data_IF_649520961436
#
_entry.id   IF_649520961436
#
_cell.length_a   1.000
_cell.length_b   1.000
_cell.length_c   1.000
_cell.angle_alpha   90.00
_cell.angle_beta   90.00
_cell.angle_gamma   90.00
#
_symmetry.space_group_name_H-M   'P 1'
#
loop_
_entity.id
_entity.type
_entity.pdbx_description
1 polymer ?
#
# COMPACT_ATOMS: atom_id res chain seq x y z
N UNK A 1 -5.00 35.55 -8.62
CA UNK A 1 -5.66 34.52 -8.83
C UNK A 1 -6.50 34.11 -7.44
N UNK A 2 -7.81 33.15 -8.35
CA UNK A 2 -8.51 33.23 -7.00
C UNK A 2 -8.04 32.36 -5.83
N UNK A 3 -8.27 32.74 -4.69
CA UNK A 3 -7.88 31.48 -3.41
C UNK A 3 -8.72 30.27 -3.65
N UNK A 4 -8.20 29.24 -2.95
CA UNK A 4 -9.05 27.85 -2.47
C UNK A 4 -9.75 28.33 -1.47
N UNK A 5 -11.04 27.89 -1.88
CA UNK A 5 -12.31 28.45 -0.55
C UNK A 5 -12.49 26.87 -0.01
N UNK A 6 -12.21 25.96 -0.63
CA UNK A 6 -12.89 24.23 -0.37
C UNK A 6 -12.26 23.76 -0.73
N UNK A 7 -11.83 22.75 -0.04
CA UNK A 7 -11.80 20.75 -0.38
C UNK A 7 -12.79 20.19 -0.08
N UNK A 8 -13.28 19.97 -1.21
CA UNK A 8 -14.15 18.05 -0.66
C UNK A 8 -13.59 17.35 -0.93
N UNK A 9 -13.42 16.43 0.28
CA UNK A 9 -12.43 14.82 0.20
C UNK A 9 -13.44 13.77 0.61
N UNK A 10 -13.04 12.85 -0.71
CA UNK A 10 -14.43 11.40 -0.83
C UNK A 10 -13.00 11.00 -0.54
N UNK A 11 -13.28 11.02 0.31
CA UNK A 11 -12.60 9.46 1.66
C UNK A 11 -13.46 9.21 2.83
N UNK A 12 -13.25 8.51 3.50
CA UNK A 12 -13.65 8.34 4.79
C UNK A 12 -12.87 8.66 5.69
N UNK A 13 -13.06 9.10 6.60
CA UNK A 13 -12.33 10.11 7.80
C UNK A 13 -12.29 9.55 8.78
N UNK A 14 -12.80 8.48 8.85
CA UNK A 14 -13.02 7.40 10.43
C UNK A 14 -11.77 7.07 10.98
N UNK A 15 -12.21 6.36 12.18
CA UNK A 15 -11.06 6.12 13.26
C UNK A 15 -10.61 4.40 13.27
N UNK A 16 -10.87 3.98 12.09
CA UNK A 16 -10.68 2.64 11.55
C UNK A 16 -9.30 2.36 11.15
N UNK A 17 -8.94 1.38 11.33
CA UNK A 17 -7.32 0.94 11.04
C UNK A 17 -7.34 0.09 9.05
N UNK A 18 -7.88 0.89 8.82
CA UNK A 18 -7.95 0.58 7.45
C UNK A 18 -6.98 1.81 6.36
N UNK A 19 -6.54 1.70 5.10
CA UNK A 19 -5.83 2.03 4.72
C UNK A 19 -6.58 3.48 4.12
N UNK A 20 -8.48 3.16 3.70
CA UNK A 20 -9.13 4.30 2.86
C UNK A 20 -9.28 5.03 4.30
N UNK A 21 -9.18 5.07 5.01
CA UNK A 21 -9.95 5.97 6.41
C UNK A 21 -8.33 6.32 7.25
N UNK A 22 -7.17 5.53 7.05
CA UNK A 22 -5.74 6.45 7.38
C UNK A 22 -5.54 7.60 6.26
N UNK A 23 -5.45 7.30 5.26
CA UNK A 23 -5.51 8.24 3.92
C UNK A 23 -6.60 9.83 4.17
N UNK A 24 -7.78 9.32 4.07
CA UNK A 24 -8.70 10.02 4.51
C UNK A 24 -8.57 11.31 6.16
N UNK A 25 -8.61 10.18 6.60
CA UNK A 25 -8.21 11.29 7.92
C UNK A 25 -6.94 12.32 8.08
N UNK A 26 -5.57 11.69 7.47
CA UNK A 26 -4.33 12.00 7.37
C UNK A 26 -4.57 13.50 6.43
N UNK A 27 -4.97 13.25 5.59
CA UNK A 27 -5.63 14.34 4.34
C UNK A 27 -6.29 15.60 5.14
N UNK A 28 -7.27 15.38 5.48
CA UNK A 28 -8.25 15.63 6.52
C UNK A 28 -7.55 16.72 7.39
N UNK A 29 -6.82 16.10 8.38
CA UNK A 29 -6.19 17.10 9.10
C UNK A 29 -5.35 17.73 8.86
N UNK A 30 -4.62 17.15 7.97
CA UNK A 30 -3.39 17.90 7.53
C UNK A 30 -3.77 19.69 6.37
N UNK A 31 -5.00 19.07 5.52
CA UNK A 31 -5.15 20.17 4.97
C UNK A 31 -6.48 21.46 5.98
N UNK A 32 -7.00 21.39 6.40
CA UNK A 32 -7.57 21.71 7.71
C UNK A 32 -6.55 22.92 8.55
N UNK A 33 -5.60 22.86 8.20
CA UNK A 33 -4.58 23.98 8.71
C UNK A 33 -4.66 25.02 7.39
N UNK A 34 -5.44 24.78 6.12
CA UNK A 34 -5.07 25.50 5.25
C UNK A 34 -6.65 26.16 4.61
N UNK A 35 -7.45 25.47 4.45
CA UNK A 35 -8.31 25.07 3.74
C UNK A 35 -10.16 24.78 4.64
N UNK A 36 -10.36 24.89 4.68
CA UNK A 36 -12.12 24.64 4.91
C UNK A 36 -12.21 23.07 4.27
N UNK A 37 -12.29 22.09 4.76
CA UNK A 37 -12.25 20.41 4.71
C UNK A 37 -13.52 19.81 4.17
N UNK A 38 -14.16 19.23 3.64
CA UNK A 38 -16.16 18.94 3.76
C UNK A 38 -15.37 17.62 3.56
N UNK A 39 -15.60 16.45 4.15
CA UNK A 39 -15.49 15.17 3.95
C UNK A 39 -16.76 14.21 3.58
N UNK A 40 -16.49 13.07 2.56
CA UNK A 40 -17.42 12.20 2.06
C UNK A 40 -17.30 10.91 1.97
N UNK A 41 -18.28 10.17 2.21
CA UNK A 41 -17.35 8.50 1.85
C UNK A 41 -17.78 8.47 0.53
N UNK A 42 -16.95 7.61 -0.25
CA UNK A 42 -16.63 7.16 -1.64
C UNK A 42 -17.82 6.32 -2.60
N UNK A 43 -18.59 6.11 -1.63
CA UNK A 43 -19.92 4.83 -1.59
C UNK A 43 -21.42 5.64 -1.45
N UNK A 44 -21.05 6.90 -1.01
CA UNK A 44 -22.50 7.87 -0.96
C UNK A 44 -23.04 7.69 -2.34
N UNK A 45 -24.50 8.04 -2.43
CA UNK A 45 -25.52 8.35 -3.65
C UNK A 45 -25.93 9.84 -3.82
N UNK A 46 -24.54 10.50 -3.98
CA UNK A 46 -24.76 12.48 -3.82
C UNK A 46 -23.95 12.89 -5.53
N UNK A 47 -23.84 13.95 -5.53
CA UNK A 47 -23.07 14.43 -6.38
C UNK A 47 -23.01 16.07 -5.64
N UNK A 48 -21.77 16.25 -5.61
CA UNK A 48 -21.13 17.53 -5.61
C UNK A 48 -21.21 18.52 -6.51
N UNK A 49 -21.52 19.62 -6.38
CA UNK A 49 -21.41 20.99 -7.98
C UNK A 49 -20.15 21.79 -6.53
N UNK A 50 -19.35 22.08 -7.28
CA UNK A 50 -18.29 22.62 -6.99
C UNK A 50 -19.18 24.53 -6.76
N UNK A 51 -18.64 24.86 -5.74
CA UNK A 51 -18.66 26.91 -5.77
C UNK A 51 -17.27 26.96 -6.35
N UNK A 52 -17.46 28.38 -5.90
CA UNK A 52 -16.20 28.67 -6.96
C UNK A 52 -14.84 28.73 -6.30
N UNK A 53 -13.87 28.18 -6.77
CA UNK A 53 -12.61 27.74 -7.01
C UNK A 53 -12.27 26.60 -5.83
N UNK A 54 -13.35 25.86 -6.30
CA UNK A 54 -13.45 24.80 -5.13
C UNK A 54 -12.39 23.51 -5.70
N UNK A 55 -11.96 22.69 -4.86
CA UNK A 55 -10.70 21.88 -5.46
C UNK A 55 -11.96 20.45 -4.80
N UNK A 56 -11.77 19.73 -5.75
CA UNK A 56 -12.29 17.93 -5.46
C UNK A 56 -11.08 17.08 -5.37
N UNK A 57 -11.30 16.38 -4.31
CA UNK A 57 -9.67 15.17 -3.97
C UNK A 57 -10.89 14.11 -3.53
N UNK A 58 -10.09 12.30 -3.89
CA UNK A 58 -11.15 11.67 -3.78
C UNK A 58 -10.20 9.92 -4.22
N UNK A 59 -10.97 8.84 -4.14
CA UNK A 59 -10.61 7.90 -4.88
C UNK A 59 -11.83 7.31 -5.77
N UNK A 60 -11.17 6.86 -6.53
CA UNK A 60 -12.17 5.92 -7.61
C UNK A 60 -13.00 4.81 -7.13
N UNK A 61 -13.76 4.65 -6.23
CA UNK A 61 -14.33 3.20 -5.94
C UNK A 61 -15.08 2.98 -7.15
N UNK A 62 -15.12 1.35 -6.93
CA UNK A 62 -15.33 0.51 -8.29
C UNK A 62 -16.98 0.80 -8.58
N UNK A 63 -17.46 1.39 -7.02
CA UNK A 63 -19.37 1.03 -7.43
C UNK A 63 -19.62 2.46 -8.02
N UNK A 64 -20.31 2.00 -8.89
CA UNK A 64 -20.95 3.11 -10.39
C UNK A 64 -21.72 4.52 -9.78
N UNK A 65 -21.70 4.28 -8.56
CA UNK A 65 -22.75 5.75 -7.88
C UNK A 65 -22.39 6.08 -7.00
N UNK A 66 -20.52 6.26 -7.08
CA UNK A 66 -19.62 6.55 -5.58
C UNK A 66 -19.48 8.46 -6.20
N UNK A 67 -20.00 9.22 -5.08
CA UNK A 67 -19.49 10.49 -5.12
C UNK A 67 -18.80 11.31 -6.01
N UNK A 68 -17.36 10.46 -5.92
CA UNK A 68 -16.20 11.86 -6.26
C UNK A 68 -16.24 11.22 -8.35
N UNK A 69 -16.76 9.92 -8.78
CA UNK A 69 -16.61 9.83 -9.81
C UNK A 69 -17.99 10.83 -10.43
N UNK A 70 -19.42 10.64 -9.62
CA UNK A 70 -20.21 11.16 -10.34
C UNK A 70 -19.65 13.35 -10.22
N UNK A 71 -19.25 13.13 -9.06
CA UNK A 71 -18.94 14.94 -8.84
C UNK A 71 -17.92 15.39 -9.66
N UNK A 72 -16.51 14.00 -10.28
CA UNK A 72 -15.51 14.93 -10.97
C UNK A 72 -15.86 15.22 -12.31
N UNK A 73 -17.43 14.96 -12.94
CA UNK A 73 -17.51 15.01 -14.21
C UNK A 73 -18.68 16.49 -14.39
N UNK A 74 -18.78 17.33 -13.02
CA UNK A 74 -19.41 18.76 -13.27
C UNK A 74 -18.24 19.52 -13.72
N UNK A 75 -18.70 20.61 -14.06
CA UNK A 75 -17.80 21.85 -14.59
C UNK A 75 -17.74 23.08 -13.17
N UNK A 76 -16.60 23.62 -13.33
CA UNK A 76 -16.02 24.53 -12.48
C UNK A 76 -15.43 24.56 -11.34
N UNK A 77 -15.00 23.01 -10.96
CA UNK A 77 -13.83 22.43 -10.38
C UNK A 77 -12.68 23.66 -10.29
N UNK A 78 -11.98 24.31 -9.60
CA UNK A 78 -10.27 24.97 -10.13
C UNK A 78 -9.71 23.38 -10.22
N UNK A 79 -9.91 22.45 -9.19
CA UNK A 79 -9.80 21.00 -9.50
C UNK A 79 -9.66 19.64 -9.25
N UNK A 80 -9.30 18.98 -9.98
CA UNK A 80 -9.74 17.88 -9.66
C UNK A 80 -8.80 16.26 -9.37
N UNK A 81 -8.66 15.96 -8.37
CA UNK A 81 -7.47 15.14 -7.81
C UNK A 81 -8.02 13.88 -7.32
N UNK A 82 -7.49 13.04 -8.43
CA UNK A 82 -7.43 11.83 -7.85
C UNK A 82 -6.70 10.74 -6.77
N UNK A 83 -6.71 10.03 -6.33
CA UNK A 83 -5.66 9.81 -5.16
C UNK A 83 -6.04 8.00 -5.04
N UNK A 84 -4.91 7.29 -5.52
CA UNK A 84 -5.84 5.45 -5.20
C UNK A 84 -4.30 4.93 -5.92
N UNK A 85 -4.13 3.73 -5.50
CA UNK A 85 -3.71 2.38 -5.57
C UNK A 85 -3.70 2.50 -7.30
N UNK A 86 -1.73 2.13 -7.59
CA UNK A 86 -2.24 2.02 -9.55
C UNK A 86 -1.14 1.00 -9.77
N UNK A 87 -1.38 0.00 -10.62
CA UNK A 87 -0.67 -0.77 -11.37
C UNK A 87 -0.65 -0.47 -12.39
N UNK A 88 0.11 0.15 -13.88
CA UNK A 88 -0.30 -0.16 -15.07
C UNK A 88 -0.47 -1.26 -15.81
N UNK A 89 -0.99 -2.69 -15.04
CA UNK A 89 -1.49 -3.87 -15.50
C UNK A 89 -2.91 -3.61 -16.25
N UNK A 90 -2.76 -4.65 -17.40
CA UNK A 90 -4.07 -4.27 -18.72
C UNK A 90 -5.31 -5.31 -17.49
N UNK A 91 -4.34 -6.14 -16.71
CA UNK A 91 -5.43 -7.07 -16.08
C UNK A 91 -5.96 -6.63 -14.92
N UNK A 92 -5.41 -5.38 -14.55
CA UNK A 92 -5.61 -4.87 -12.92
C UNK A 92 -7.17 -4.18 -12.94
N UNK A 93 -8.24 -4.78 -12.13
CA UNK A 93 -9.17 -4.83 -12.56
C UNK A 93 -9.82 -2.75 -11.83
N UNK A 94 -8.85 -2.66 -11.40
CA UNK A 94 -8.55 -0.37 -11.13
C UNK A 94 -9.05 -0.51 -12.58
N UNK A 95 -8.15 -0.26 -13.25
CA UNK A 95 -7.60 0.15 -14.47
C UNK A 95 -9.13 0.30 -15.44
N UNK A 96 -9.92 -0.86 -14.99
CA UNK A 96 -11.60 -0.91 -15.78
C UNK A 96 -12.40 0.60 -15.49
N UNK A 97 -11.75 1.11 -14.23
CA UNK A 97 -12.82 2.29 -13.39
C UNK A 97 -11.69 3.29 -13.68
N UNK A 98 -10.97 3.19 -13.17
CA UNK A 98 -9.84 4.36 -14.09
C UNK A 98 -10.28 5.06 -15.12
N UNK A 99 -10.17 4.48 -15.89
CA UNK A 99 -10.57 5.17 -17.48
C UNK A 99 -11.97 6.24 -17.48
N UNK A 100 -12.59 6.27 -16.36
CA UNK A 100 -13.84 7.11 -16.39
C UNK A 100 -13.43 7.98 -15.28
N UNK A 101 -12.48 8.15 -14.75
CA UNK A 101 -12.09 9.60 -13.70
C UNK A 101 -10.85 9.81 -14.05
N UNK A 102 -10.13 9.18 -14.30
CA UNK A 102 -8.53 9.44 -14.55
C UNK A 102 -8.32 10.92 -15.59
N UNK A 103 -9.22 10.82 -17.06
CA UNK A 103 -9.53 11.16 -17.95
C UNK A 103 -9.95 12.71 -17.81
N UNK A 104 -10.60 12.51 -16.20
CA UNK A 104 -11.98 14.06 -16.17
C UNK A 104 -10.51 14.49 -14.81
N UNK A 105 -9.88 14.09 -14.15
CA UNK A 105 -8.70 14.60 -13.75
C UNK A 105 -7.65 15.41 -13.86
N UNK A 106 -7.30 16.44 -13.36
CA UNK A 106 -6.16 17.36 -13.38
C UNK A 106 -5.07 17.00 -13.20
N UNK A 107 -4.99 16.24 -11.94
CA UNK A 107 -4.10 15.09 -11.47
C UNK A 107 -3.98 13.99 -10.64
N UNK A 108 -3.69 12.95 -11.18
CA UNK A 108 -3.68 11.71 -10.35
C UNK A 108 -2.35 11.01 -9.66
N UNK A 109 -2.73 11.29 -8.39
CA UNK A 109 -1.63 10.77 -7.19
C UNK A 109 -1.77 9.46 -7.55
N UNK A 110 -0.95 8.80 -8.00
CA UNK A 110 -0.54 7.18 -7.70
C UNK A 110 0.09 6.50 -6.69
N UNK A 111 -0.73 5.62 -5.84
CA UNK A 111 -0.01 4.97 -4.91
C UNK A 111 0.53 3.96 -5.10
N UNK A 112 1.70 3.91 -5.98
CA UNK A 112 2.47 2.99 -6.81
C UNK A 112 3.81 3.19 -6.13
N UNK A 113 4.60 2.08 -7.03
CA UNK A 113 6.58 1.96 -6.91
C UNK A 113 6.86 2.74 -8.23
N UNK A 114 8.53 2.49 -8.39
CA UNK A 114 9.28 3.38 -9.59
C UNK A 114 9.03 1.92 -10.15
N UNK A 115 9.09 0.58 -10.32
CA UNK A 115 8.81 -0.52 -11.15
C UNK A 115 7.88 -0.17 -12.25
N UNK A 116 6.62 0.27 -11.33
CA UNK A 116 5.63 0.59 -12.17
C UNK A 116 5.55 2.05 -12.92
N UNK A 117 6.00 2.93 -12.50
CA UNK A 117 6.53 4.23 -13.23
C UNK A 117 7.16 3.96 -14.34
N UNK A 118 7.93 2.95 -14.17
CA UNK A 118 8.79 2.76 -15.03
C UNK A 118 8.13 2.09 -16.49
N UNK A 119 7.68 1.03 -16.44
CA UNK A 119 6.32 0.13 -16.92
C UNK A 119 5.45 0.78 -17.56
N UNK A 120 4.83 1.78 -17.02
CA UNK A 120 3.96 2.88 -17.78
C UNK A 120 4.08 3.69 -19.08
N UNK A 121 5.30 3.43 -19.08
CA UNK A 121 5.70 4.03 -20.84
C UNK A 121 5.26 3.02 -21.41
N UNK A 122 4.86 1.98 -21.53
CA UNK A 122 4.95 0.53 -22.39
C UNK A 122 3.48 0.37 -22.05
N UNK A 123 2.86 1.26 -21.19
CA UNK A 123 1.71 0.24 -21.01
C UNK A 123 0.58 0.93 -21.96
N UNK A 124 -0.44 0.61 -21.76
CA UNK A 124 -1.92 1.08 -22.61
C UNK A 124 -2.38 2.45 -21.73
N UNK A 125 -1.76 2.85 -20.63
CA UNK A 125 -1.86 3.83 -19.63
C UNK A 125 -0.81 5.04 -20.00
N UNK A 126 -0.47 4.83 -20.66
CA UNK A 126 0.74 5.94 -20.79
C UNK A 126 -0.02 7.51 -21.18
N UNK A 127 -0.68 7.32 -22.09
CA UNK A 127 -1.15 8.28 -22.31
C UNK A 127 -1.73 9.22 -20.40
N UNK A 128 -1.74 8.58 -19.83
CA UNK A 128 -2.10 9.14 -18.66
C UNK A 128 -0.92 9.93 -17.56
N UNK A 129 0.55 9.28 -18.46
CA UNK A 129 1.70 10.31 -17.54
C UNK A 129 1.65 11.43 -17.45
N UNK A 130 1.23 12.76 -18.00
CA UNK A 130 1.16 13.99 -17.92
C UNK A 130 0.54 14.22 -16.75
N UNK A 131 -0.93 13.20 -16.25
CA UNK A 131 -1.26 13.51 -14.78
C UNK A 131 -0.99 12.87 -14.00
N UNK A 132 0.13 11.82 -14.02
CA UNK A 132 0.49 11.07 -13.20
C UNK A 132 1.37 11.56 -12.06
N UNK A 133 1.54 11.37 -11.12
CA UNK A 133 2.00 11.82 -9.72
C UNK A 133 2.24 10.81 -8.92
N UNK A 134 3.91 10.47 -8.79
CA UNK A 134 4.32 9.12 -8.04
C UNK A 134 4.04 9.51 -6.30
N UNK A 135 2.85 8.77 -6.13
CA UNK A 135 2.59 9.23 -4.01
C UNK A 135 3.10 7.86 -3.45
N UNK A 136 4.04 7.48 -2.70
CA UNK A 136 4.37 6.43 -1.47
C UNK A 136 3.27 6.82 -0.52
N UNK A 137 2.97 5.52 -0.15
CA UNK A 137 1.52 5.04 1.22
C UNK A 137 2.44 5.46 2.00
N UNK A 138 1.62 6.16 3.41
CA UNK A 138 2.43 6.42 4.73
C UNK A 138 1.48 5.28 6.23
N UNK A 139 2.07 4.95 6.80
CA UNK A 139 1.96 4.10 7.94
C UNK A 139 1.74 5.18 9.19
N UNK A 140 1.16 4.99 10.02
CA UNK A 140 0.96 5.49 11.51
C UNK A 140 1.73 4.77 12.40
N UNK A 141 2.38 5.08 12.64
CA UNK A 141 3.52 4.01 13.82
C UNK A 141 3.15 3.96 14.96
N UNK A 142 2.28 5.12 15.57
CA UNK A 142 1.51 4.76 16.83
C UNK A 142 0.76 3.15 16.74
N UNK A 143 0.33 3.14 15.72
CA UNK A 143 -0.63 2.26 15.62
C UNK A 143 -0.08 0.57 15.37
N UNK A 144 1.20 0.87 14.95
CA UNK A 144 2.20 -0.80 14.70
C UNK A 144 3.52 -0.39 15.49
N UNK A 145 3.45 -0.50 16.66
CA UNK A 145 4.24 -0.24 17.84
C UNK A 145 5.71 -1.46 17.41
N UNK A 146 6.51 -0.87 17.72
CA UNK A 146 7.95 -1.95 17.29
C UNK A 146 8.05 -3.06 18.74
N UNK A 147 7.85 -4.48 18.38
CA UNK A 147 7.95 -5.53 18.49
C UNK A 147 8.55 -6.64 18.26
N UNK A 148 9.75 -6.28 17.33
CA UNK A 148 10.92 -7.53 17.49
C UNK A 148 12.20 -7.36 17.66
N UNK A 149 12.58 -7.46 18.99
CA UNK A 149 13.74 -7.35 19.82
C UNK A 149 14.61 -8.24 19.28
N UNK A 150 14.56 -9.68 18.85
CA UNK A 150 15.34 -10.77 18.58
C UNK A 150 14.78 -11.49 17.23
N UNK A 151 15.80 -11.86 16.93
CA UNK A 151 15.37 -12.72 15.42
C UNK A 151 15.63 -14.38 15.72
N UNK A 152 15.30 -15.25 15.10
CA UNK A 152 15.64 -16.68 15.57
C UNK A 152 16.81 -16.97 14.71
N UNK A 153 17.27 -18.10 15.04
CA UNK A 153 18.55 -18.23 14.73
C UNK A 153 18.78 -18.85 13.10
N UNK A 154 20.04 -18.53 12.63
CA UNK A 154 20.34 -18.79 11.39
C UNK A 154 19.80 -20.21 10.69
N UNK A 155 19.06 -20.30 10.11
CA UNK A 155 18.19 -21.96 9.26
C UNK A 155 17.25 -22.03 10.24
N UNK A 156 17.07 -21.34 11.27
CA UNK A 156 15.39 -21.40 11.47
C UNK A 156 14.55 -20.10 11.52
N UNK A 157 14.61 -19.23 10.59
CA UNK A 157 14.16 -17.99 10.03
C UNK A 157 12.58 -18.39 9.66
N UNK A 158 11.68 -17.64 10.11
CA UNK A 158 10.27 -17.76 9.94
C UNK A 158 9.77 -16.66 8.97
N UNK A 159 9.11 -17.27 8.06
CA UNK A 159 8.19 -16.66 7.33
C UNK A 159 6.91 -16.12 7.01
N UNK A 160 5.99 -14.82 7.00
CA UNK A 160 4.91 -14.60 7.50
C UNK A 160 4.07 -14.22 6.29
N UNK A 161 3.41 -14.61 5.92
CA UNK A 161 2.02 -13.66 4.59
C UNK A 161 0.98 -13.19 5.35
N UNK A 162 0.85 -11.54 5.06
CA UNK A 162 -0.71 -11.29 5.58
C UNK A 162 -1.23 -10.40 4.95
N UNK A 163 -2.99 -11.38 4.99
CA UNK A 163 -3.38 -10.68 3.58
C UNK A 163 -4.82 -11.66 2.80
N UNK A 164 -5.77 -10.92 1.85
CA UNK A 164 -6.60 -11.92 1.76
C UNK A 164 -5.47 -12.89 0.11
N UNK A 165 -6.43 -13.93 -0.58
CA UNK A 165 -5.83 -14.56 -1.40
C UNK A 165 -6.54 -14.08 -2.60
N UNK A 166 -6.99 -13.13 -2.57
CA UNK A 166 -7.27 -12.45 -4.25
C UNK A 166 -6.02 -12.59 -5.58
N UNK A 167 -6.27 -12.69 -6.68
CA UNK A 167 -5.30 -13.46 -7.21
C UNK A 167 -4.26 -12.22 -7.59
N UNK A 168 -4.57 -11.18 -7.25
CA UNK A 168 -2.76 -10.20 -7.96
C UNK A 168 -2.34 -10.62 -6.23
N UNK A 169 -2.68 -10.89 -5.35
CA UNK A 169 -1.59 -11.20 -4.62
C UNK A 169 -0.59 -13.06 -4.42
N UNK A 170 -0.87 -13.04 -5.82
CA UNK A 170 -0.11 -13.78 -6.12
C UNK A 170 0.08 -15.43 -4.97
N UNK A 171 -0.94 -15.86 -4.35
CA UNK A 171 -0.52 -16.66 -3.14
C UNK A 171 -0.28 -18.19 -3.75
N UNK A 172 -0.67 -18.66 -4.97
CA UNK A 172 0.01 -19.95 -5.78
C UNK A 172 1.14 -19.65 -5.91
N UNK A 173 1.85 -18.64 -6.08
CA UNK A 173 3.22 -18.71 -6.17
C UNK A 173 3.81 -18.66 -5.00
N UNK A 174 3.21 -18.32 -4.22
CA UNK A 174 3.78 -18.27 -2.39
C UNK A 174 3.70 -20.50 -1.76
N UNK A 175 2.48 -20.88 -2.75
CA UNK A 175 2.38 -22.12 -2.08
C UNK A 175 3.18 -23.25 -2.78
N UNK A 176 3.82 -22.56 -4.47
CA UNK A 176 4.72 -23.00 -5.05
C UNK A 176 5.78 -23.17 -4.52
N UNK A 177 6.44 -21.95 -3.48
CA UNK A 177 7.46 -21.54 -3.02
C UNK A 177 7.84 -22.50 -1.88
N UNK A 178 7.01 -22.79 -1.12
CA UNK A 178 6.82 -23.23 -0.33
C UNK A 178 6.89 -24.67 0.13
N UNK A 179 6.20 -25.19 -1.44
CA UNK A 179 6.59 -26.85 -1.57
C UNK A 179 7.94 -27.45 -2.18
N UNK A 180 8.87 -26.12 -2.66
CA UNK A 180 10.49 -26.40 -2.89
C UNK A 180 11.20 -26.21 -2.05
N UNK A 181 10.56 -25.45 -0.77
CA UNK A 181 11.48 -25.69 0.56
C UNK A 181 10.46 -25.74 1.80
N UNK A 182 10.78 -26.97 2.03
CA UNK A 182 9.54 -27.88 3.10
C UNK A 182 10.05 -27.72 4.36
N UNK A 183 11.62 -27.51 4.72
CA UNK A 183 12.32 -26.81 5.56
C UNK A 183 12.22 -25.53 6.68
N UNK A 184 11.64 -25.04 5.66
CA UNK A 184 11.39 -23.37 5.59
C UNK A 184 10.16 -23.15 6.36
N UNK A 185 9.70 -22.45 7.23
CA UNK A 185 8.89 -22.03 8.26
C UNK A 185 7.96 -20.78 7.66
N UNK A 186 7.10 -21.17 6.83
CA UNK A 186 5.20 -20.23 5.95
C UNK A 186 4.33 -19.91 6.83
N UNK A 187 3.89 -19.30 7.14
CA UNK A 187 2.17 -18.99 7.78
C UNK A 187 1.64 -17.85 7.19
N UNK A 188 0.80 -18.33 7.20
CA UNK A 188 -0.40 -17.09 6.73
C UNK A 188 -1.39 -16.33 7.61
N UNK A 189 -1.90 -15.03 7.84
CA UNK A 189 -2.53 -14.68 8.17
C UNK A 189 -3.84 -13.77 7.56
N UNK A 190 -5.46 -13.52 7.43
CA UNK A 190 -5.89 -13.36 6.61
C UNK A 190 -6.97 -14.18 6.28
N UNK A 191 -7.53 -15.05 6.61
CA UNK A 191 -8.50 -16.03 5.93
C UNK A 191 -8.61 -17.49 6.48
N UNK A 192 -10.00 -18.05 6.20
CA UNK A 192 -10.44 -19.54 6.90
C UNK A 192 -9.77 -20.37 5.98
N UNK A 193 -9.41 -19.91 4.50
CA UNK A 193 -9.06 -20.71 3.72
C UNK A 193 -7.28 -21.26 3.84
N UNK A 194 -6.75 -22.84 3.40
CA UNK A 194 -5.87 -23.17 3.53
C UNK A 194 -5.30 -22.82 2.50
N UNK A 195 -4.03 -22.49 2.29
CA UNK A 195 -2.31 -22.52 1.43
C UNK A 195 -1.79 -23.94 1.80
N UNK A 196 -1.91 -24.38 0.52
CA UNK A 196 -0.63 -25.87 0.18
C UNK A 196 0.39 -25.04 0.74
N UNK A 197 0.93 -26.07 2.21
CA UNK A 197 2.26 -26.01 2.60
C UNK A 197 2.52 -24.69 3.43
N UNK A 198 1.66 -24.07 3.65
CA UNK A 198 1.51 -22.85 4.75
C UNK A 198 0.85 -23.31 5.73
N UNK A 199 1.44 -22.91 7.38
CA UNK A 199 0.46 -22.96 7.90
C UNK A 199 -0.33 -21.64 8.25
N UNK A 200 -1.87 -22.32 8.58
CA UNK A 200 -2.97 -21.37 8.78
C UNK A 200 -3.21 -20.62 10.07
N UNK A 201 -3.07 -19.59 10.62
CA UNK A 201 -2.69 -18.78 11.63
C UNK A 201 -4.31 -18.44 11.98
N UNK A 202 -5.56 -18.24 10.76
CA UNK A 202 -6.64 -17.59 10.59
C UNK A 202 -6.28 -15.85 10.63
N UNK A 203 -7.66 -15.37 11.34
CA UNK A 203 -7.64 -13.80 11.48
C UNK A 203 -7.19 -13.71 12.50
N UNK A 204 -6.20 -12.34 13.02
CA UNK A 204 -6.15 -11.99 14.06
C UNK A 204 -6.49 -10.54 14.41
N UNK A 205 -7.17 -9.68 15.27
CA UNK A 205 -7.33 -8.31 15.45
C UNK A 205 -6.04 -8.01 15.96
N UNK A 206 -5.28 -7.03 14.97
CA UNK A 206 -4.06 -6.44 15.49
C UNK A 206 -3.94 -5.33 16.52
N UNK A 207 -4.88 -5.16 16.52
CA UNK A 207 -5.27 -4.19 18.35
C UNK A 207 -4.96 -4.38 19.56
N UNK A 208 -5.01 -6.13 19.36
CA UNK A 208 -4.50 -6.87 20.59
C UNK A 208 -3.38 -7.04 20.51
N UNK A 209 -2.51 -7.19 22.16
CA UNK A 209 -1.64 -7.56 22.39
C UNK A 209 -1.17 -8.92 22.22
N UNK A 210 -2.08 -9.83 21.99
CA UNK A 210 -1.93 -11.67 22.12
C UNK A 210 -1.44 -11.41 19.93
N UNK A 211 -2.16 -10.81 19.50
CA UNK A 211 -1.91 -10.46 17.45
C UNK A 211 -0.08 -10.16 17.75
N UNK A 212 0.54 -9.18 18.54
CA UNK A 212 1.55 -8.87 18.56
C UNK A 212 2.44 -10.34 19.46
N UNK A 213 2.33 -10.73 20.29
CA UNK A 213 2.81 -11.98 20.63
C UNK A 213 3.00 -12.59 19.61
N UNK A 214 2.29 -12.80 18.72
CA UNK A 214 2.28 -13.97 17.49
C UNK A 214 3.30 -13.54 16.11
N UNK A 215 2.94 -12.37 16.15
CA UNK A 215 3.96 -11.46 15.00
C UNK A 215 5.53 -11.43 15.26
N UNK A 216 6.01 -11.58 16.62
CA UNK A 216 7.32 -11.04 16.84
C UNK A 216 7.73 -12.47 16.79
N UNK A 217 7.00 -13.87 16.82
CA UNK A 217 8.23 -15.02 16.66
C UNK A 217 8.42 -15.10 15.09
N UNK A 218 7.76 -14.16 14.07
CA UNK A 218 7.93 -14.12 12.37
C UNK A 218 9.39 -12.96 12.65
N UNK A 219 10.67 -13.41 11.62
CA UNK A 219 11.65 -12.49 11.36
C UNK A 219 10.82 -11.60 9.54
N UNK A 220 10.43 -12.69 9.10
CA UNK A 220 10.31 -11.73 7.36
C UNK A 220 8.98 -11.70 7.42
N UNK A 221 8.46 -10.34 6.78
CA UNK A 221 7.18 -10.40 6.02
C UNK A 221 7.35 -10.79 4.91
N UNK A 222 6.44 -12.05 4.25
CA UNK A 222 6.34 -11.74 2.89
C UNK A 222 5.93 -12.17 1.76
N UNK A 223 5.65 -10.75 0.95
CA UNK A 223 4.55 -10.48 -0.35
C UNK A 223 4.90 -10.93 -1.67
N UNK A 224 4.39 -11.86 -2.42
CA UNK A 224 4.53 -12.24 -3.74
C UNK A 224 3.55 -11.40 -4.68
N UNK A 225 2.96 -10.52 -4.49
CA UNK A 225 1.83 -10.02 -5.37
C UNK A 225 2.42 -9.92 -6.79
N UNK A 226 1.72 -9.86 -7.35
CA UNK A 226 1.58 -9.77 -8.89
C UNK A 226 1.07 -8.22 -9.42
N UNK A 227 0.47 -7.97 -8.96
CA UNK A 227 -0.05 -6.35 -9.25
C UNK A 227 -1.00 -5.92 -7.95
N UNK A 228 -0.16 -5.58 -6.75
CA UNK A 228 -0.48 -5.32 -5.24
C UNK A 228 -0.02 -3.80 -5.04
N UNK A 229 0.34 -2.45 -5.64
CA UNK A 229 0.83 -1.41 -5.82
C UNK A 229 0.22 -0.84 -3.97
N UNK A 230 1.66 -0.68 -3.32
CA UNK A 230 2.27 -0.52 -1.98
C UNK A 230 1.10 -0.75 -1.04
N UNK A 231 1.61 -2.40 -1.15
CA UNK A 231 0.30 -3.15 0.16
C UNK A 231 0.88 -2.36 1.49
N UNK A 232 -0.08 -2.17 2.32
CA UNK A 232 0.14 -1.51 3.69
C UNK A 232 0.97 -2.51 4.60
N UNK A 233 0.76 -3.64 4.69
CA UNK A 233 1.73 -4.74 5.23
C UNK A 233 2.69 -4.81 5.58
N UNK A 234 3.76 -3.89 4.37
CA UNK A 234 5.21 -3.91 3.91
C UNK A 234 5.75 -3.00 5.22
N UNK A 235 4.49 -1.30 5.34
CA UNK A 235 5.72 -0.29 6.46
C UNK A 235 4.73 -0.69 7.77
N UNK A 236 3.51 -1.71 8.04
CA UNK A 236 2.87 -2.23 9.08
C UNK A 236 4.31 -3.03 9.56
N UNK A 237 4.89 -4.00 8.94
CA UNK A 237 5.72 -4.96 8.88
C UNK A 237 7.10 -4.17 9.49
N UNK A 238 7.85 -3.44 9.00
CA UNK A 238 8.81 -2.38 9.30
C UNK A 238 8.47 -2.13 10.29
N UNK A 239 7.41 -1.11 10.80
CA UNK A 239 7.25 -1.18 11.88
C UNK A 239 7.34 -1.76 13.02
N UNK A 240 6.73 -3.21 13.18
CA UNK A 240 6.66 -3.75 13.99
C UNK A 240 8.13 -4.60 13.94
N UNK A 241 9.18 -4.11 13.51
CA UNK A 241 10.67 -4.57 13.53
C UNK A 241 11.14 -5.97 12.28
N UNK A 242 10.08 -6.47 12.01
CA UNK A 242 10.27 -7.55 10.53
C UNK A 242 10.72 -6.86 9.17
N UNK A 243 11.93 -8.03 8.72
CA UNK A 243 12.44 -7.49 7.34
C UNK A 243 11.28 -7.88 6.10
N UNK A 244 10.94 -6.95 5.58
CA UNK A 244 10.15 -7.02 4.56
C UNK A 244 10.44 -7.71 3.46
N UNK A 245 10.46 -8.75 2.71
CA UNK A 245 10.36 -9.68 1.31
C UNK A 245 9.32 -9.37 0.72
N UNK A 246 9.64 -8.60 -0.23
CA UNK A 246 8.35 -8.40 -1.20
C UNK A 246 9.32 -8.65 -2.78
N UNK A 247 8.14 -8.69 -3.76
CA UNK A 247 8.29 -8.75 -5.15
C UNK A 247 8.61 -7.02 -5.89
N UNK A 248 9.10 -6.73 -6.84
CA UNK A 248 8.93 -5.52 -7.13
C UNK A 248 8.20 -5.00 -7.56
N UNK A 249 6.68 -5.75 -8.35
CA UNK A 249 5.49 -5.41 -8.16
C UNK A 249 4.69 -4.87 -6.98
N UNK A 250 5.17 -5.38 -5.62
CA UNK A 250 5.04 -4.39 -4.33
C UNK A 250 4.98 -2.94 -4.58
N UNK A 251 5.88 -2.41 -5.54
CA UNK A 251 6.54 -0.60 -5.00
C UNK A 251 7.52 -0.49 -4.08
N UNK A 252 8.53 -1.58 -3.40
CA UNK A 252 9.18 -1.06 -2.61
C UNK A 252 10.30 -1.49 -3.20
N UNK A 253 10.78 -1.05 -4.27
CA UNK A 253 12.26 -1.53 -5.14
C UNK A 253 13.14 -0.39 -4.69
N UNK A 254 14.35 -0.52 -3.94
CA UNK A 254 15.49 0.29 -3.99
C UNK A 254 15.65 0.33 -2.52
N UNK A 255 14.79 0.45 -1.66
CA UNK A 255 14.87 0.35 -0.32
C UNK A 255 15.88 -0.53 0.66
N UNK A 256 16.91 -0.20 1.49
CA UNK A 256 18.00 -0.59 1.84
C UNK A 256 17.65 -1.75 2.97
N UNK A 257 16.70 -2.13 3.24
CA UNK A 257 16.20 -2.29 4.30
C UNK A 257 15.25 -3.73 4.16
N UNK A 258 14.43 -3.22 2.68
CA UNK A 258 13.71 -4.03 2.11
C UNK A 258 14.34 -5.18 0.84
N UNK A 259 13.93 -6.18 1.06
CA UNK A 259 14.77 -7.15 0.65
C UNK A 259 13.49 -7.56 -1.14
N UNK A 260 13.80 -7.58 -2.69
CA UNK A 260 13.52 -8.28 -3.10
C UNK A 260 13.19 -9.53 -3.44
N UNK A 261 12.20 -10.69 -3.79
CA UNK A 261 11.96 -11.80 -4.29
C UNK A 261 11.48 -11.79 -5.85
N UNK A 262 11.99 -12.53 -6.62
CA UNK A 262 11.17 -12.72 -7.85
C UNK A 262 10.26 -13.09 -8.01
N UNK A 263 9.51 -13.28 -8.92
CA UNK A 263 7.88 -13.95 -8.99
C UNK A 263 8.21 -14.35 -10.27
N UNK A 264 8.64 -14.50 -11.03
CA UNK A 264 9.02 -14.59 -12.48
C UNK A 264 10.05 -15.79 -12.74
N UNK A 265 11.02 -16.28 -11.62
CA UNK A 265 11.52 -17.01 -12.07
C UNK A 265 11.68 -17.69 -10.19
N UNK A 266 11.27 -19.03 -9.67
CA UNK A 266 11.13 -19.96 -8.70
C UNK A 266 12.30 -20.45 -8.39
N UNK A 267 13.36 -20.52 -9.27
CA UNK A 267 14.98 -21.22 -8.68
C UNK A 267 15.89 -19.92 -8.04
N UNK A 268 15.41 -18.70 -8.71
CA UNK A 268 15.93 -17.19 -7.82
C UNK A 268 15.34 -17.33 -6.31
N UNK A 269 13.85 -17.04 -6.83
CA UNK A 269 13.02 -17.27 -5.53
C UNK A 269 13.38 -18.13 -4.27
N UNK A 270 13.43 -19.60 -4.36
CA UNK A 270 14.26 -20.42 -4.05
C UNK A 270 15.44 -19.71 -3.18
N UNK A 271 16.49 -19.31 -4.14
CA UNK A 271 18.20 -19.32 -3.84
C UNK A 271 17.90 -17.86 -2.62
N UNK A 272 16.91 -16.84 -3.14
CA UNK A 272 16.92 -15.44 -2.24
C UNK A 272 16.25 -15.86 -0.87
N UNK A 273 15.62 -16.97 -0.96
CA UNK A 273 14.94 -17.25 0.48
C UNK A 273 16.05 -18.27 1.46
N UNK A 274 16.71 -18.93 0.71
CA UNK A 274 17.61 -19.52 1.33
C UNK A 274 19.31 -18.60 1.89
N UNK A 275 19.11 -17.56 1.06
CA UNK A 275 20.28 -16.36 1.58
C UNK A 275 19.77 -15.79 2.67
N UNK A 276 18.50 -15.61 2.97
CA UNK A 276 17.74 -15.13 3.67
C UNK A 276 17.59 -16.36 5.29
N UNK A 277 17.87 -17.25 4.87
CA UNK A 277 17.78 -18.25 6.25
C UNK A 277 19.30 -18.19 6.95
N UNK A 278 20.44 -17.74 6.20
CA UNK A 278 21.59 -17.41 6.58
C UNK A 278 22.28 -16.15 7.02
N UNK A 279 21.30 -15.39 6.96
CA UNK A 279 21.76 -14.33 7.18
C UNK A 279 22.45 -13.91 8.43
N UNK A 280 23.32 -13.10 8.94
CA UNK A 280 23.42 -13.19 10.20
C UNK A 280 22.55 -12.15 10.71
N UNK A 281 22.48 -12.31 12.51
CA UNK A 281 21.91 -11.35 13.13
C UNK A 281 21.81 -9.84 12.78
N UNK A 282 23.01 -9.62 12.40
CA UNK A 282 24.16 -7.77 13.02
C UNK A 282 23.05 -7.49 11.24
N UNK A 283 23.57 -7.99 10.24
CA UNK A 283 22.51 -7.56 9.01
C UNK A 283 21.62 -7.49 9.15
N UNK A 284 20.77 -8.63 9.76
CA UNK A 284 18.50 -7.96 9.81
C UNK A 284 19.21 -6.86 10.83
N UNK A 285 20.19 -6.68 11.93
CA UNK A 285 19.80 -5.60 12.98
C UNK A 285 19.72 -4.28 11.88
N UNK A 286 20.83 -4.39 11.13
CA UNK A 286 21.17 -3.03 9.94
C UNK A 286 19.81 -3.13 9.21
N UNK A 287 19.33 -3.70 8.64
CA UNK A 287 17.96 -3.72 7.80
C UNK A 287 16.44 -3.35 8.21
N UNK A 288 17.15 -3.29 9.73
CA UNK A 288 15.57 -3.23 10.66
C UNK A 288 15.69 -1.47 10.75
N UNK A 289 17.41 -1.36 11.25
CA UNK A 289 17.53 0.06 11.38
C UNK A 289 17.00 0.91 9.96
N UNK A 290 17.77 0.82 8.83
CA UNK A 290 17.31 1.13 7.56
C UNK A 290 15.84 1.19 7.64
N UNK A 291 15.17 0.24 8.32
CA UNK A 291 13.78 0.08 7.65
C UNK A 291 12.73 1.53 8.50
N UNK A 292 13.69 1.26 9.92
CA UNK A 292 12.76 2.16 10.92
C UNK A 292 13.15 4.21 10.52
N UNK A 293 14.47 4.26 10.02
CA UNK A 293 14.56 5.30 8.94
C UNK A 293 14.02 5.91 8.03
N UNK A 294 13.78 4.42 7.07
CA UNK A 294 12.54 5.19 6.06
C UNK A 294 11.15 5.46 6.31
N UNK A 295 10.62 4.70 7.64
CA UNK A 295 9.29 5.33 7.91
C UNK A 295 9.34 6.69 8.70
N UNK A 296 10.69 7.17 9.05
CA UNK A 296 10.84 8.16 9.84
C UNK A 296 10.58 9.58 8.69
N UNK A 297 11.55 9.10 7.73
CA UNK A 297 11.91 10.32 6.61
C UNK A 297 11.07 10.18 5.44
N UNK A 298 10.65 8.67 4.98
CA UNK A 298 9.86 8.56 3.96
C UNK A 298 8.41 8.29 4.18
N UNK A 299 8.45 7.14 4.37
CA UNK A 299 6.97 6.78 4.86
C UNK A 299 5.90 7.23 5.73
N UNK A 300 5.76 8.63 5.71
CA UNK A 300 5.41 9.05 7.01
C UNK A 300 3.92 9.95 6.26
N UNK A 301 2.91 10.26 7.29
CA UNK A 301 1.98 11.00 6.96
C UNK A 301 2.60 12.65 6.60
N UNK A 302 3.03 12.88 7.17
CA UNK A 302 3.40 14.57 6.79
C UNK A 302 4.08 14.65 5.70
N UNK A 303 4.81 13.99 4.80
CA UNK A 303 5.14 14.11 4.04
C UNK A 303 4.18 13.89 2.46
N UNK A 304 3.37 12.58 2.78
CA UNK A 304 1.97 12.32 1.88
C UNK A 304 1.74 13.63 1.99
N UNK A 305 0.79 13.98 3.23
CA UNK A 305 -0.17 15.15 2.90
C UNK A 305 0.79 16.60 2.19
N UNK A 306 1.83 16.79 2.39
CA UNK A 306 3.03 17.75 1.42
C UNK A 306 2.69 17.48 -0.22
N UNK A 307 3.04 16.41 -0.21
CA UNK A 307 2.69 16.08 -1.62
C UNK A 307 1.28 16.08 -2.15
N UNK A 308 0.13 15.69 -1.58
CA UNK A 308 -0.74 15.79 -2.09
C UNK A 308 -1.39 17.94 -1.65
N UNK A 309 -0.87 18.59 -1.01
CA UNK A 309 -0.91 19.86 -0.80
C UNK A 309 -0.29 20.49 -2.13
N UNK A 310 1.05 20.10 -2.62
CA UNK A 310 1.54 20.47 -3.88
C UNK A 310 1.12 20.35 -4.88
N UNK A 311 -0.30 19.53 -4.86
CA UNK A 311 -1.36 19.78 -6.17
C UNK A 311 -2.37 20.53 -6.01
N UNK A 312 -2.83 20.70 -5.42
CA UNK A 312 -3.59 22.00 -5.00
C UNK A 312 -3.39 22.86 -5.51
#
# INVERSE_FOLDING_TARGET
>A
MNEIQRVHLVYPAGNRISTPDAIGRNIKLYLEKFYEVITYNYDEYRTIHPGEADVLIGHWHPNPFTVFRMSAKNKGWKRVIAIAPFCPDPTGWHNAFGNKVIDKCDRFLAITGNAWMRRLKDSPFQHWGPKIVHLDLAVDREDFTFIKDKFNPAGKRRFLYIGHTAWYKNTSFLESLAEKLPETSFSWMGGTQRLKNIKGLGKLDFSKVDAHNFIKEFDFLITVGSSDANPTTILESMSWGLIPVCSVQSGYEGFSGIRNISIDNMEEAVETINNLQSVSEEQLNNWQQDNLAELENHFNWDRFCEQVLAEI
#
